data_IF_811867260062
#
_entry.id   IF_811867260062
#
_cell.length_a   1.000
_cell.length_b   1.000
_cell.length_c   1.000
_cell.angle_alpha   90.00
_cell.angle_beta   90.00
_cell.angle_gamma   90.00
#
_symmetry.space_group_name_H-M   'P 1'
#
loop_
_entity.id
_entity.type
_entity.pdbx_description
1 polymer ?
#
# COMPACT_ATOMS: atom_id res chain seq x y z
N UNK A 1 -60.40 32.30 5.94
CA UNK A 1 -60.79 31.55 5.17
C UNK A 1 -60.64 30.83 3.88
N UNK A 2 -59.24 29.82 4.10
CA UNK A 2 -59.07 29.28 2.81
C UNK A 2 -59.27 28.00 3.02
N UNK A 3 -59.89 27.22 1.76
CA UNK A 3 -60.53 26.02 1.25
C UNK A 3 -59.24 25.25 1.08
N UNK A 4 -58.77 24.13 1.59
CA UNK A 4 -57.81 23.13 1.49
C UNK A 4 -58.52 22.29 0.23
N UNK A 5 -58.27 22.05 -0.98
CA UNK A 5 -58.33 21.21 -2.03
C UNK A 5 -58.03 20.05 -2.16
N UNK A 6 -58.57 19.31 -1.61
CA UNK A 6 -58.15 17.64 -1.16
C UNK A 6 -57.81 16.98 -2.62
N UNK A 7 -56.74 16.83 -2.99
CA UNK A 7 -56.65 16.03 -4.73
C UNK A 7 -56.79 14.60 -4.55
N UNK A 8 -58.25 14.39 -4.69
CA UNK A 8 -58.59 13.01 -4.62
C UNK A 8 -58.17 12.42 -6.64
N UNK A 9 -57.30 11.23 -6.52
CA UNK A 9 -56.66 10.35 -7.40
C UNK A 9 -57.86 9.93 -8.01
N UNK A 10 -58.15 9.62 -9.68
CA UNK A 10 -58.99 8.38 -9.62
C UNK A 10 -58.95 7.42 -9.19
N UNK A 11 -59.59 6.71 -9.67
CA UNK A 11 -59.70 4.75 -9.24
C UNK A 11 -58.30 4.03 -10.59
N UNK A 12 -58.51 4.70 -11.42
CA UNK A 12 -57.83 4.76 -12.47
C UNK A 12 -56.59 4.38 -13.09
N UNK A 13 -56.00 5.91 -11.90
CA UNK A 13 -54.84 5.91 -11.47
C UNK A 13 -53.82 4.67 -10.69
N UNK A 14 -54.58 4.16 -9.78
CA UNK A 14 -54.13 3.74 -8.68
C UNK A 14 -54.05 2.12 -8.97
N UNK A 15 -55.12 1.20 -10.33
CA UNK A 15 -54.71 0.37 -10.72
C UNK A 15 -53.32 0.18 -12.13
N UNK A 16 -53.08 1.22 -12.30
CA UNK A 16 -52.17 1.61 -13.55
C UNK A 16 -50.60 1.26 -12.44
N UNK A 17 -50.39 2.00 -11.44
CA UNK A 17 -49.53 2.08 -10.30
C UNK A 17 -49.59 0.65 -10.15
N UNK A 18 -50.03 -0.17 -9.96
CA UNK A 18 -50.32 -1.37 -9.28
C UNK A 18 -49.55 -2.49 -10.02
N UNK A 19 -50.17 -2.18 -11.46
CA UNK A 19 -49.58 -3.04 -13.03
C UNK A 19 -48.19 -2.77 -13.14
N UNK A 20 -47.73 -1.39 -13.36
CA UNK A 20 -46.17 -0.90 -13.35
C UNK A 20 -45.01 -1.69 -12.10
N UNK A 21 -45.48 -1.62 -11.09
CA UNK A 21 -44.76 -2.07 -9.78
C UNK A 21 -45.33 -4.18 -9.89
N UNK A 22 -46.22 -4.19 -10.03
CA UNK A 22 -46.30 -5.54 -10.49
C UNK A 22 -45.20 -6.53 -11.95
N UNK A 23 -44.90 -5.36 -13.16
CA UNK A 23 -43.93 -6.03 -14.19
C UNK A 23 -42.74 -5.59 -13.33
N UNK A 24 -42.15 -4.70 -13.12
CA UNK A 24 -41.11 -4.66 -12.55
C UNK A 24 -40.62 -5.96 -11.53
N UNK A 25 -41.54 -6.03 -10.46
CA UNK A 25 -41.49 -7.67 -9.44
C UNK A 25 -40.89 -8.57 -10.38
N UNK A 26 -42.01 -8.62 -11.49
CA UNK A 26 -41.54 -10.20 -12.19
C UNK A 26 -40.59 -9.84 -13.46
N UNK A 27 -39.86 -8.93 -13.37
CA UNK A 27 -38.66 -8.91 -13.88
C UNK A 27 -37.44 -9.15 -13.29
N UNK A 28 -37.86 -8.67 -12.01
CA UNK A 28 -36.38 -9.19 -10.82
C UNK A 28 -36.75 -10.37 -10.49
N UNK A 29 -37.88 -11.34 -10.88
CA UNK A 29 -38.26 -12.71 -10.39
C UNK A 29 -37.53 -13.57 -11.75
N UNK A 30 -37.31 -13.01 -13.07
CA UNK A 30 -37.14 -14.04 -13.99
C UNK A 30 -35.45 -13.68 -14.40
N UNK A 31 -35.19 -12.77 -13.78
CA UNK A 31 -33.61 -12.27 -13.50
C UNK A 31 -32.26 -12.99 -12.76
N UNK A 32 -33.29 -14.28 -11.60
CA UNK A 32 -32.76 -15.10 -11.00
C UNK A 32 -32.15 -16.37 -11.42
N UNK A 33 -32.00 -16.90 -12.63
CA UNK A 33 -31.87 -18.08 -12.90
C UNK A 33 -30.80 -18.61 -13.90
N UNK A 34 -29.91 -17.26 -14.39
CA UNK A 34 -28.68 -17.15 -14.82
C UNK A 34 -27.99 -16.65 -14.47
N UNK A 35 -27.04 -16.85 -13.73
CA UNK A 35 -25.64 -17.24 -12.98
C UNK A 35 -25.02 -17.70 -14.16
N UNK A 36 -24.20 -16.23 -14.77
CA UNK A 36 -23.21 -17.12 -15.32
C UNK A 36 -22.21 -18.03 -14.49
N UNK A 37 -21.80 -19.11 -15.51
CA UNK A 37 -20.73 -19.85 -14.92
C UNK A 37 -19.55 -19.21 -14.07
N UNK A 38 -18.87 -18.20 -14.52
CA UNK A 38 -18.30 -17.12 -13.84
C UNK A 38 -18.96 -16.93 -12.23
N UNK A 39 -20.04 -16.55 -12.05
CA UNK A 39 -20.61 -15.79 -10.67
C UNK A 39 -20.93 -17.45 -9.82
N UNK A 40 -21.15 -18.17 -10.12
CA UNK A 40 -20.87 -19.05 -9.59
C UNK A 40 -19.68 -19.84 -9.27
N UNK A 41 -18.99 -19.61 -9.95
CA UNK A 41 -16.96 -20.04 -9.37
C UNK A 41 -16.51 -18.95 -8.25
N UNK A 42 -17.58 -17.84 -8.75
CA UNK A 42 -16.84 -16.70 -7.73
C UNK A 42 -17.22 -16.76 -6.29
N UNK A 43 -18.65 -17.14 -6.13
CA UNK A 43 -19.69 -17.64 -4.98
C UNK A 43 -18.99 -18.62 -4.33
N UNK A 44 -18.78 -20.01 -5.06
CA UNK A 44 -17.76 -21.43 -4.98
C UNK A 44 -16.15 -20.94 -3.84
N UNK A 45 -16.08 -19.89 -4.57
CA UNK A 45 -14.16 -19.45 -4.23
C UNK A 45 -14.26 -18.72 -2.66
N UNK A 46 -15.53 -17.55 -2.90
CA UNK A 46 -15.80 -16.91 -1.49
C UNK A 46 -16.08 -18.43 -0.62
N UNK A 47 -16.87 -19.03 -0.80
CA UNK A 47 -17.54 -20.04 0.23
C UNK A 47 -16.67 -21.20 0.74
N UNK A 48 -15.23 -21.13 -0.04
CA UNK A 48 -14.35 -21.88 0.34
C UNK A 48 -13.44 -20.84 1.51
N UNK A 49 -13.18 -20.04 0.99
CA UNK A 49 -12.21 -18.94 1.47
C UNK A 49 -12.55 -19.24 3.28
N UNK A 50 -13.94 -18.54 2.82
CA UNK A 50 -14.58 -18.49 4.39
C UNK A 50 -14.95 -19.72 5.14
N UNK A 51 -15.38 -20.93 4.94
CA UNK A 51 -15.84 -21.88 5.25
C UNK A 51 -14.21 -22.98 6.22
N UNK A 52 -12.96 -22.46 5.41
CA UNK A 52 -11.48 -22.75 5.97
C UNK A 52 -11.23 -22.21 7.15
N UNK A 53 -12.14 -21.17 7.89
CA UNK A 53 -11.51 -20.76 8.68
C UNK A 53 -12.47 -20.69 10.17
N UNK A 54 -12.68 -21.78 10.67
CA UNK A 54 -13.21 -22.04 11.52
C UNK A 54 -12.80 -23.34 12.58
N UNK A 55 -11.72 -22.43 13.13
CA UNK A 55 -11.14 -23.30 14.00
C UNK A 55 -9.74 -22.59 14.68
N UNK A 56 -9.62 -22.42 15.86
CA UNK A 56 -8.64 -21.14 16.59
C UNK A 56 -9.28 -19.59 15.96
N UNK A 57 -9.74 -19.23 16.81
CA UNK A 57 -9.85 -17.40 17.20
C UNK A 57 -8.60 -17.31 17.50
N UNK A 58 -7.52 -17.01 16.11
CA UNK A 58 -6.94 -16.14 16.09
C UNK A 58 -7.32 -15.46 14.95
N UNK A 59 -7.42 -14.05 15.95
CA UNK A 59 -7.58 -12.70 15.45
C UNK A 59 -6.87 -12.54 13.65
N UNK A 60 -6.79 -13.64 12.98
CA UNK A 60 -6.45 -13.13 11.52
C UNK A 60 -6.82 -11.95 10.90
N UNK A 61 -5.34 -11.10 10.88
CA UNK A 61 -5.60 -10.12 10.53
C UNK A 61 -5.88 -9.71 9.36
N UNK A 62 -6.55 -10.15 7.98
CA UNK A 62 -7.05 -10.41 7.21
C UNK A 62 -6.29 -9.48 6.18
N UNK A 63 -6.09 -7.94 6.34
CA UNK A 63 -5.52 -6.70 6.25
C UNK A 63 -3.86 -6.89 6.33
N UNK A 64 -3.16 -7.45 7.44
CA UNK A 64 -1.78 -7.78 7.24
C UNK A 64 -1.62 -8.84 6.67
N UNK A 65 -2.22 -9.98 6.41
CA UNK A 65 -1.51 -10.85 5.48
C UNK A 65 -2.03 -10.86 3.96
N UNK A 66 -2.76 -9.83 3.37
CA UNK A 66 -2.88 -9.42 2.42
C UNK A 66 -1.79 -8.56 2.03
N UNK A 67 -1.06 -7.94 2.54
CA UNK A 67 0.09 -6.82 2.52
C UNK A 67 1.17 -7.80 2.25
N UNK A 68 1.50 -8.87 3.26
CA UNK A 68 2.61 -10.07 2.81
C UNK A 68 2.98 -9.89 1.46
N UNK A 69 4.17 -10.08 0.91
CA UNK A 69 4.30 -10.17 -0.40
C UNK A 69 4.11 -9.47 -1.77
N UNK A 70 3.31 -8.31 -1.29
CA UNK A 70 3.21 -7.28 -2.19
C UNK A 70 4.25 -6.72 -2.62
N UNK A 71 4.89 -6.09 -3.89
CA UNK A 71 6.11 -5.43 -4.47
C UNK A 71 5.42 -4.51 -5.62
N UNK A 72 6.29 -3.04 -4.91
CA UNK A 72 5.95 -2.00 -5.25
C UNK A 72 7.36 -1.27 -6.18
N UNK A 73 7.63 -1.26 -7.30
CA UNK A 73 8.70 -0.81 -7.79
C UNK A 73 8.47 0.91 -7.57
N UNK A 74 9.46 1.30 -7.21
CA UNK A 74 9.55 3.45 -7.23
C UNK A 74 10.89 3.59 -6.87
N UNK A 75 11.15 4.69 -7.18
CA UNK A 75 11.99 5.54 -6.93
C UNK A 75 11.78 6.48 -5.67
N UNK A 76 12.20 6.11 -4.37
CA UNK A 76 12.71 6.51 -2.97
C UNK A 76 13.42 8.58 -3.55
N UNK A 77 12.71 9.38 -3.93
CA UNK A 77 13.00 10.88 -3.51
C UNK A 77 12.85 11.47 -1.81
N UNK A 78 14.44 11.60 -1.82
CA UNK A 78 14.25 12.50 -1.07
C UNK A 78 14.50 14.37 -1.01
N UNK A 79 13.16 15.15 -0.07
CA UNK A 79 13.35 16.58 -0.38
C UNK A 79 14.13 17.26 0.28
N UNK A 80 15.96 16.93 0.61
CA UNK A 80 16.75 17.46 0.92
C UNK A 80 17.31 18.31 0.23
N UNK A 81 17.51 19.58 0.59
CA UNK A 81 18.57 20.41 -0.95
C UNK A 81 17.96 20.58 -2.07
N UNK A 82 18.76 20.16 -2.73
CA UNK A 82 18.04 20.51 -4.27
C UNK A 82 18.03 18.84 -4.79
N UNK A 83 17.03 18.34 -3.94
CA UNK A 83 16.60 16.78 -4.25
C UNK A 83 17.06 15.87 -4.63
N UNK A 84 16.86 14.86 -3.84
CA UNK A 84 17.79 13.42 -4.46
C UNK A 84 17.07 12.07 -4.72
N UNK A 85 17.40 11.36 -5.86
CA UNK A 85 16.88 10.31 -5.41
C UNK A 85 17.78 8.67 -4.94
N UNK A 86 17.51 8.03 -3.66
CA UNK A 86 18.23 6.92 -3.60
C UNK A 86 18.17 5.97 -4.30
N UNK A 87 19.75 5.71 -4.28
CA UNK A 87 20.23 4.98 -5.56
C UNK A 87 21.08 3.68 -4.61
N UNK A 88 21.04 2.65 -5.24
CA UNK A 88 22.15 1.11 -4.82
C UNK A 88 23.08 0.93 -6.29
N UNK A 89 24.29 1.24 -6.02
CA UNK A 89 24.86 1.01 -6.90
C UNK A 89 25.59 -0.80 -6.63
N UNK A 90 26.23 -1.06 -7.85
CA UNK A 90 26.44 -2.37 -8.28
C UNK A 90 27.76 -2.43 -7.13
N UNK A 91 28.39 -1.93 -6.91
CA UNK A 91 29.63 -1.84 -5.98
C UNK A 91 28.89 -1.45 -3.88
N UNK A 92 28.29 -1.78 -4.04
CA UNK A 92 27.12 -2.07 -2.63
C UNK A 92 27.11 -0.44 -2.11
N UNK A 93 27.66 0.15 -2.70
CA UNK A 93 27.51 1.59 -2.17
C UNK A 93 26.42 2.49 -2.11
N UNK A 94 25.92 3.15 -1.46
CA UNK A 94 24.26 3.58 -1.57
C UNK A 94 24.65 5.29 -1.16
N UNK A 95 23.80 5.83 -2.05
CA UNK A 95 24.14 7.52 -2.06
C UNK A 95 22.42 8.59 -2.74
N UNK A 96 22.50 9.77 -2.70
CA UNK A 96 21.61 10.36 -3.50
C UNK A 96 21.98 10.19 -4.98
N UNK A 97 21.35 10.91 -6.05
CA UNK A 97 21.49 10.96 -7.37
C UNK A 97 20.54 12.11 -7.17
N UNK A 98 20.73 13.16 -8.24
CA UNK A 98 20.01 14.20 -8.49
C UNK A 98 19.16 14.09 -9.74
N UNK A 99 19.56 13.13 -10.30
CA UNK A 99 18.80 12.88 -11.86
C UNK A 99 18.02 11.45 -11.58
N UNK A 100 16.92 10.80 -11.99
CA UNK A 100 17.01 9.15 -12.19
C UNK A 100 17.99 8.56 -13.04
N UNK A 101 18.28 7.56 -12.87
CA UNK A 101 18.53 6.34 -13.37
C UNK A 101 18.21 5.19 -12.98
N UNK A 102 19.17 4.24 -13.78
CA UNK A 102 18.70 2.82 -13.57
C UNK A 102 19.20 2.25 -12.11
N UNK A 103 19.71 2.74 -11.66
CA UNK A 103 20.19 1.97 -9.93
C UNK A 103 19.31 2.90 -8.65
N UNK A 104 18.58 3.94 -9.25
CA UNK A 104 17.36 4.50 -8.43
C UNK A 104 16.53 3.77 -8.22
N UNK A 105 15.94 2.76 -9.26
CA UNK A 105 15.04 1.60 -9.25
C UNK A 105 14.99 1.11 -8.19
N UNK A 106 14.10 1.11 -6.90
CA UNK A 106 13.83 0.14 -6.05
C UNK A 106 12.71 -0.25 -6.08
N UNK A 107 12.60 -2.26 -5.65
CA UNK A 107 11.51 -2.80 -5.25
C UNK A 107 11.16 -2.55 -3.81
N UNK A 108 10.48 -2.55 -3.55
CA UNK A 108 9.56 -2.16 -1.59
C UNK A 108 8.82 -3.25 -1.92
N UNK A 109 9.34 -4.63 -0.80
CA UNK A 109 8.45 -5.65 -0.52
C UNK A 109 8.27 -5.55 0.42
N UNK A 110 6.83 -5.88 1.00
CA UNK A 110 6.43 -5.87 2.59
C UNK A 110 6.98 -7.25 2.85
N UNK A 111 7.46 -7.52 4.19
CA UNK A 111 8.08 -8.12 4.57
C UNK A 111 7.48 -9.13 6.24
N UNK A 112 6.81 -7.87 6.89
CA UNK A 112 6.17 -7.87 7.89
C UNK A 112 5.27 -6.81 8.14
N UNK A 113 4.33 -6.88 8.50
CA UNK A 113 2.98 -5.54 8.96
C UNK A 113 3.89 -4.55 9.43
N UNK A 114 3.94 -3.49 8.59
CA UNK A 114 4.67 -1.99 8.45
C UNK A 114 5.69 -2.23 8.26
N UNK A 115 6.58 -3.42 7.86
CA UNK A 115 8.13 -3.72 7.57
C UNK A 115 8.57 -3.69 6.09
N UNK A 116 9.05 -3.45 5.44
CA UNK A 116 9.66 -3.71 3.95
C UNK A 116 11.03 -3.93 4.49
N UNK A 117 11.47 -4.37 2.82
CA UNK A 117 12.38 -4.88 2.25
C UNK A 117 12.59 -3.61 1.46
N UNK A 118 14.15 -3.09 1.13
CA UNK A 118 14.15 -2.26 -0.36
C UNK A 118 15.26 -3.37 -1.66
N UNK A 119 14.97 -2.88 -2.38
CA UNK A 119 15.74 -3.95 -2.77
C UNK A 119 16.37 -3.44 -4.69
N UNK A 120 17.70 -3.12 -4.77
CA UNK A 120 18.10 -1.97 -5.70
C UNK A 120 17.85 -3.41 -7.32
N UNK A 121 16.61 -2.65 -8.08
CA UNK A 121 16.56 -3.29 -9.25
C UNK A 121 17.72 -3.86 -9.89
N UNK A 122 18.30 -2.51 -10.17
CA UNK A 122 19.25 -2.73 -11.29
C UNK A 122 20.46 -3.51 -11.01
N UNK A 123 20.95 -3.11 -9.27
CA UNK A 123 22.27 -3.60 -8.99
C UNK A 123 22.05 -4.73 -8.02
N UNK A 124 20.82 -5.09 -7.75
CA UNK A 124 20.92 -6.88 -7.55
C UNK A 124 21.29 -6.82 -5.92
N UNK A 125 21.25 -6.06 -5.01
CA UNK A 125 21.46 -5.99 -3.97
C UNK A 125 20.19 -5.02 -2.90
N UNK A 126 20.23 -5.63 -1.66
CA UNK A 126 19.46 -5.28 -0.50
C UNK A 126 20.05 -4.15 -0.01
N UNK A 127 19.44 -3.30 0.43
CA UNK A 127 19.68 -2.32 0.96
C UNK A 127 19.56 -2.60 2.87
N UNK A 128 20.95 -2.43 3.20
CA UNK A 128 20.87 -2.73 4.68
C UNK A 128 21.18 -1.50 5.52
N UNK A 129 21.31 -1.88 6.79
CA UNK A 129 21.64 -0.72 7.90
C UNK A 129 22.52 -1.53 9.24
N UNK A 130 23.68 -1.08 9.30
CA UNK A 130 24.35 -1.85 10.61
C UNK A 130 24.60 -0.76 11.80
N UNK A 131 24.52 -1.59 12.26
CA UNK A 131 24.92 -1.06 13.79
C UNK A 131 25.49 0.47 14.01
N UNK A 132 26.31 1.14 13.30
CA UNK A 132 26.90 2.04 13.37
C UNK A 132 26.03 3.36 12.41
N UNK A 133 24.62 2.89 12.79
CA UNK A 133 23.66 3.26 11.22
C UNK A 133 24.03 4.12 9.65
N UNK A 134 25.49 2.81 9.25
CA UNK A 134 25.57 2.92 7.80
C UNK A 134 24.76 2.29 7.04
N UNK A 135 24.17 2.63 5.71
CA UNK A 135 23.89 1.65 4.83
C UNK A 135 24.77 1.56 3.74
N UNK A 136 24.69 0.18 3.67
CA UNK A 136 25.23 -0.89 2.27
C UNK A 136 24.45 -1.26 1.79
N UNK A 137 24.74 -1.83 0.43
CA UNK A 137 24.30 -3.15 -0.51
C UNK A 137 24.76 -4.32 0.01
N UNK A 138 23.60 -5.17 0.35
CA UNK A 138 24.33 -6.62 0.11
C UNK A 138 23.08 -7.59 -0.76
N UNK A 139 23.90 -9.20 -0.89
CA UNK A 139 23.24 -10.04 -2.15
C UNK A 139 22.10 -10.62 -0.90
N UNK A 140 22.66 -11.17 0.43
CA UNK A 140 22.26 -11.69 1.25
C UNK A 140 20.70 -11.01 2.02
N UNK A 141 19.67 -11.47 1.95
CA UNK A 141 18.81 -10.65 2.37
C UNK A 141 18.68 -11.14 4.33
N UNK A 142 18.74 -10.23 5.21
CA UNK A 142 18.78 -10.70 6.45
C UNK A 142 18.23 -9.58 7.44
N UNK A 143 18.27 -9.71 8.64
CA UNK A 143 17.35 -8.65 9.51
C UNK A 143 17.82 -7.56 9.42
N UNK A 144 18.84 -6.85 9.20
CA UNK A 144 19.49 -5.55 8.71
C UNK A 144 19.33 -4.81 7.48
N UNK A 145 18.31 -5.52 6.79
CA UNK A 145 17.32 -5.52 5.57
C UNK A 145 16.04 -4.94 5.83
N UNK A 146 15.46 -5.39 7.19
CA UNK A 146 13.89 -4.77 7.20
C UNK A 146 14.22 -3.12 8.49
N UNK A 147 13.28 -3.09 7.30
CA UNK A 147 12.74 -1.43 7.75
C UNK A 147 11.36 -1.13 7.97
N UNK A 148 10.83 -0.23 8.82
CA UNK A 148 9.94 0.14 9.45
C UNK A 148 9.18 1.07 8.18
N UNK A 149 8.00 1.56 7.69
CA UNK A 149 7.96 2.36 6.93
C UNK A 149 6.63 3.11 7.23
N UNK A 150 7.05 4.53 7.57
CA UNK A 150 6.35 5.70 8.35
C UNK A 150 5.78 6.01 7.42
N UNK A 151 4.04 6.91 7.27
CA UNK A 151 3.90 7.78 6.76
C UNK A 151 3.53 8.43 7.97
N UNK A 152 4.69 10.12 7.29
CA UNK A 152 4.23 11.00 8.27
C UNK A 152 3.23 12.22 8.55
N UNK A 153 3.19 12.83 9.05
CA UNK A 153 1.72 13.88 9.06
C UNK A 153 2.14 14.92 7.53
N UNK A 154 3.17 15.09 6.81
CA UNK A 154 3.61 15.82 6.05
C UNK A 154 3.33 14.82 4.54
N UNK A 155 2.66 13.74 4.40
CA UNK A 155 2.76 12.41 3.34
C UNK A 155 4.28 12.14 2.85
N UNK A 156 5.13 12.49 3.43
CA UNK A 156 6.32 11.81 3.09
C UNK A 156 6.35 10.12 4.26
N UNK A 157 7.43 9.44 3.62
CA UNK A 157 7.94 8.25 4.38
C UNK A 157 8.77 8.36 5.00
N UNK A 158 8.89 7.68 6.00
CA UNK A 158 10.27 7.59 6.63
C UNK A 158 10.63 5.74 7.07
N UNK A 159 11.93 5.66 7.06
CA UNK A 159 12.55 4.13 6.90
C UNK A 159 13.27 4.23 8.13
N UNK A 160 12.89 3.76 9.01
CA UNK A 160 13.45 3.34 10.44
C UNK A 160 13.97 1.82 10.10
N UNK A 161 15.27 1.54 10.91
CA UNK A 161 15.53 0.34 10.69
C UNK A 161 14.98 -0.51 12.14
N UNK A 162 14.67 -1.49 11.42
CA UNK A 162 13.71 -2.26 12.13
C UNK A 162 14.95 -3.10 13.76
N UNK A 163 16.08 -3.44 13.60
CA UNK A 163 16.98 -4.11 14.27
C UNK A 163 17.67 -2.92 15.05
N UNK A 164 17.97 -1.57 14.31
CA UNK A 164 17.87 -0.43 15.49
C UNK A 164 17.37 0.82 15.38
N UNK A 165 16.52 0.24 16.38
CA UNK A 165 15.91 1.70 16.62
C UNK A 165 16.18 3.03 16.96
N UNK A 166 15.26 3.95 16.36
CA UNK A 166 15.65 5.56 16.01
C UNK A 166 16.49 5.62 15.45
N UNK A 167 16.91 4.54 14.02
CA UNK A 167 17.91 4.54 13.23
C UNK A 167 17.36 5.02 11.86
N UNK A 168 17.33 6.09 10.77
CA UNK A 168 16.97 6.31 9.78
C UNK A 168 17.42 6.05 8.64
N UNK A 169 16.94 5.60 7.55
CA UNK A 169 17.65 5.97 6.35
C UNK A 169 17.44 7.46 5.92
N UNK A 170 18.30 8.04 5.54
CA UNK A 170 18.93 9.57 5.39
C UNK A 170 20.00 9.72 4.44
N UNK A 171 19.58 11.40 3.70
CA UNK A 171 20.42 11.93 2.75
C UNK A 171 20.93 12.82 3.16
N UNK A 172 22.16 13.78 3.08
CA UNK A 172 22.07 14.37 2.97
C UNK A 172 22.19 15.89 1.94
N UNK A 173 22.39 17.04 2.10
CA UNK A 173 21.92 18.39 1.37
C UNK A 173 23.07 17.75 -0.26
N UNK A 174 24.03 17.39 0.18
CA UNK A 174 24.79 17.01 -0.75
C UNK A 174 24.51 15.89 -1.75
N UNK A 175 23.38 14.90 -1.14
CA UNK A 175 23.35 13.72 -1.43
C UNK A 175 23.75 12.27 -0.81
N UNK A 176 24.61 12.38 -0.11
CA UNK A 176 25.39 11.38 0.47
C UNK A 176 24.33 11.20 1.93
N UNK A 177 24.77 9.45 1.90
CA UNK A 177 24.29 8.71 3.22
C UNK A 177 24.57 9.30 4.65
N UNK A 178 23.88 10.40 5.30
CA UNK A 178 24.00 10.03 6.76
C UNK A 178 24.00 9.05 7.26
N UNK A 179 24.64 8.68 8.76
CA UNK A 179 24.58 7.69 9.82
C UNK A 179 23.09 7.87 10.44
N UNK A 180 22.33 6.92 10.23
CA UNK A 180 20.99 6.61 10.82
C UNK A 180 20.69 7.24 12.20
N UNK A 181 21.73 6.87 12.72
CA UNK A 181 21.72 7.15 14.84
C UNK A 181 21.54 8.96 14.54
N UNK A 182 21.84 9.52 13.75
CA UNK A 182 22.18 11.00 13.59
C UNK A 182 21.04 11.50 12.75
N UNK A 183 19.96 11.13 12.40
CA UNK A 183 18.78 11.96 11.58
C UNK A 183 17.78 11.57 12.35
N UNK A 184 16.16 12.06 12.79
CA UNK A 184 15.03 11.90 13.34
C UNK A 184 14.10 12.21 12.18
N UNK A 185 12.93 11.83 12.45
CA UNK A 185 11.81 11.64 11.07
C UNK A 185 11.15 13.88 11.45
N UNK A 186 11.77 14.17 12.33
CA UNK A 186 11.59 15.56 12.20
C UNK A 186 12.41 16.36 10.94
N UNK A 187 13.34 15.50 10.78
CA UNK A 187 14.38 16.28 9.98
C UNK A 187 13.93 15.99 8.58
N UNK A 188 14.17 16.68 7.18
CA UNK A 188 13.84 16.58 5.85
C UNK A 188 14.62 15.54 5.36
N UNK A 189 15.88 15.68 6.06
CA UNK A 189 16.58 14.56 6.00
C UNK A 189 16.16 12.92 5.22
N UNK A 190 14.86 12.71 6.18
CA UNK A 190 14.89 11.27 6.56
C UNK A 190 13.26 10.93 5.58
N UNK A 191 12.76 12.77 4.92
CA UNK A 191 11.76 12.28 4.29
C UNK A 191 11.70 11.86 3.00
N UNK A 192 11.11 10.62 2.50
CA UNK A 192 11.07 9.84 0.99
C UNK A 192 9.55 10.26 0.46
N UNK A 193 9.90 10.39 -0.39
CA UNK A 193 8.50 10.19 -1.73
C UNK A 193 8.54 9.35 -2.18
N UNK A 194 7.88 7.86 -2.15
CA UNK A 194 7.98 6.78 -3.49
C UNK A 194 7.47 7.57 -4.77
N UNK A 195 7.98 7.39 -5.56
CA UNK A 195 7.23 7.80 -7.36
C UNK A 195 7.73 7.20 -8.02
N UNK A 196 6.96 6.56 -9.47
CA UNK A 196 6.68 6.04 -10.40
C UNK A 196 8.04 6.12 -10.83
#
# INVERSE_FOLDING_TARGET
MAREAEARWPPTALLLLGFLVGLAASELAAGATNGTSLERSWESLFSRSVLGISGERAELNWESDYLLGIKRVRRLYCNVGIGFHLQVLPDGRINGAHNENQYSLIEISTVERGVVSLYGVKSELFVAMNSRGRLYGTRTFKSECKFKETLLPNNYNAYESSVYKGFYIALSKHGRVKRGNKASTSMTVTHFLPRI
#
